data_IF_273249202016
#
_entry.id   IF_273249202016
#
_cell.length_a   1.000
_cell.length_b   1.000
_cell.length_c   1.000
_cell.angle_alpha   90.00
_cell.angle_beta   90.00
_cell.angle_gamma   90.00
#
_symmetry.space_group_name_H-M   'P 1'
#
loop_
_entity.id
_entity.type
_entity.pdbx_description
1 polymer ?
#
# COMPACT_ATOMS: atom_id res chain seq x y z
N UNK A 1 -21.51 -31.28 19.00
CA UNK A 1 -20.06 -30.73 18.87
C UNK A 1 -20.23 -30.00 17.83
N UNK A 2 -20.76 -30.72 16.68
CA UNK A 2 -20.46 -30.45 15.22
C UNK A 2 -21.84 -29.18 15.07
N UNK A 3 -22.90 -29.46 15.46
CA UNK A 3 -24.00 -28.49 14.97
C UNK A 3 -23.48 -27.00 16.19
N UNK A 4 -22.41 -27.11 17.40
CA UNK A 4 -22.15 -25.37 17.85
C UNK A 4 -21.12 -24.81 16.87
N UNK A 5 -20.40 -26.10 16.22
CA UNK A 5 -19.00 -25.33 15.30
C UNK A 5 -19.85 -24.64 14.41
N UNK A 6 -20.93 -25.32 13.75
CA UNK A 6 -21.69 -24.81 12.44
C UNK A 6 -22.72 -23.86 12.85
N UNK A 7 -23.24 -23.51 14.16
CA UNK A 7 -23.83 -22.01 14.10
C UNK A 7 -22.72 -21.32 14.68
N UNK A 8 -21.74 -21.11 15.22
CA UNK A 8 -20.45 -20.48 14.98
C UNK A 8 -19.84 -20.27 13.94
N UNK A 9 -19.82 -20.76 13.19
CA UNK A 9 -19.06 -20.49 11.98
C UNK A 9 -20.07 -19.98 11.10
N UNK A 10 -21.39 -19.70 11.20
CA UNK A 10 -23.01 -19.01 10.45
C UNK A 10 -22.55 -17.84 11.18
N UNK A 11 -22.62 -17.75 12.56
CA UNK A 11 -22.77 -16.08 12.98
C UNK A 11 -21.33 -15.66 12.75
N UNK A 12 -19.76 -16.25 12.39
CA UNK A 12 -18.92 -15.34 12.36
C UNK A 12 -19.31 -15.19 10.75
N UNK A 13 -19.30 -16.07 10.07
CA UNK A 13 -20.05 -14.96 8.37
C UNK A 13 -20.71 -14.00 8.89
N UNK A 14 -22.00 -14.50 9.20
CA UNK A 14 -23.13 -13.11 8.91
C UNK A 14 -22.37 -11.88 9.66
N UNK A 15 -21.71 -11.83 10.54
CA UNK A 15 -20.84 -10.85 11.27
C UNK A 15 -20.10 -9.73 10.33
N UNK A 16 -19.05 -11.50 9.94
CA UNK A 16 -18.41 -10.69 8.86
C UNK A 16 -18.68 -10.14 7.52
N UNK A 17 -19.95 -10.61 7.06
CA UNK A 17 -20.85 -10.20 5.95
C UNK A 17 -21.24 -8.68 6.24
N UNK A 18 -21.73 -8.76 7.53
CA UNK A 18 -22.61 -7.20 8.17
C UNK A 18 -21.38 -6.31 8.32
N UNK A 19 -20.32 -6.51 8.55
CA UNK A 19 -19.19 -5.70 8.75
C UNK A 19 -18.77 -4.78 7.37
N UNK A 20 -18.72 -5.80 6.56
CA UNK A 20 -17.92 -5.21 5.04
C UNK A 20 -19.07 -4.05 4.71
N UNK A 21 -18.53 -2.90 4.65
CA UNK A 21 -18.78 -1.79 3.69
C UNK A 21 -18.67 -1.77 2.37
N UNK A 22 -17.20 -2.02 2.11
CA UNK A 22 -17.18 -1.67 0.75
C UNK A 22 -15.96 -2.59 1.08
N UNK A 23 -15.28 -3.44 -0.70
CA UNK A 23 -14.43 -4.50 -1.16
C UNK A 23 -14.04 -4.17 -2.62
N UNK A 24 -12.98 -4.28 -2.70
CA UNK A 24 -12.11 -3.66 -4.49
C UNK A 24 -11.15 -4.13 -4.54
N UNK A 25 -10.57 -4.43 -5.65
CA UNK A 25 -9.28 -4.42 -5.77
C UNK A 25 -9.03 -3.49 -7.07
N UNK A 26 -7.33 -2.60 -7.26
CA UNK A 26 -7.32 -1.93 -7.92
C UNK A 26 -5.71 -2.19 -8.31
N UNK A 27 -6.12 -1.99 -9.86
CA UNK A 27 -4.03 -2.15 -10.34
C UNK A 27 -3.91 -0.18 -9.88
N UNK A 28 -2.32 -0.51 -9.82
CA UNK A 28 -1.67 0.71 -9.66
C UNK A 28 -0.98 0.68 -11.03
N UNK A 29 -0.66 1.54 -12.03
CA UNK A 29 0.47 1.73 -12.89
C UNK A 29 1.19 3.03 -12.41
N UNK A 30 2.93 2.60 -12.50
CA UNK A 30 3.40 3.69 -12.54
C UNK A 30 4.70 3.60 -13.66
N UNK A 31 4.39 4.95 -14.46
CA UNK A 31 4.98 5.30 -15.96
C UNK A 31 6.18 6.00 -15.46
N UNK A 32 7.57 5.44 -15.92
CA UNK A 32 8.65 6.32 -15.46
C UNK A 32 9.03 6.86 -17.46
N UNK A 33 10.08 7.67 -17.48
CA UNK A 33 10.35 7.53 -18.69
C UNK A 33 11.83 7.58 -18.90
N UNK A 34 12.21 6.25 -19.80
CA UNK A 34 14.15 6.77 -19.44
C UNK A 34 14.55 6.89 -21.25
N UNK A 35 15.15 7.87 -21.18
CA UNK A 35 16.33 8.33 -22.60
C UNK A 35 14.94 8.27 -23.55
N UNK A 36 13.90 8.97 -23.40
CA UNK A 36 12.51 9.06 -24.16
C UNK A 36 11.70 7.95 -24.46
N UNK A 37 11.68 6.59 -23.86
CA UNK A 37 11.01 5.25 -23.78
C UNK A 37 10.56 5.39 -22.75
N UNK A 38 9.20 4.80 -22.24
CA UNK A 38 8.30 5.12 -21.59
C UNK A 38 8.87 2.96 -20.72
N UNK A 39 8.79 3.42 -19.45
CA UNK A 39 9.31 1.92 -18.48
C UNK A 39 7.92 2.23 -17.68
N UNK A 40 7.54 0.91 -17.72
CA UNK A 40 6.16 0.73 -16.67
C UNK A 40 5.89 -0.37 -16.21
N UNK A 41 5.75 0.07 -14.90
CA UNK A 41 5.47 -1.36 -13.80
C UNK A 41 4.22 -0.96 -13.38
N UNK A 42 3.13 -1.92 -12.71
CA UNK A 42 2.17 -2.43 -12.56
C UNK A 42 1.78 -3.43 -11.48
N UNK A 43 1.16 -3.03 -10.35
CA UNK A 43 0.49 -3.91 -9.81
C UNK A 43 -1.00 -3.91 -9.08
N UNK A 44 -1.14 -5.21 -8.46
CA UNK A 44 -2.77 -5.28 -8.27
C UNK A 44 -2.75 -5.12 -6.67
N UNK A 45 -3.62 -4.56 -5.60
CA UNK A 45 -3.69 -4.30 -4.65
C UNK A 45 -5.33 -4.40 -4.26
N UNK A 46 -5.90 -5.31 -3.01
CA UNK A 46 -6.47 -5.19 -2.73
C UNK A 46 -7.37 -4.53 -1.31
N UNK A 47 -8.39 -3.94 -1.33
CA UNK A 47 -8.87 -3.00 0.02
C UNK A 47 -10.17 -3.85 0.12
N UNK A 48 -10.09 -4.26 1.33
CA UNK A 48 -11.78 -4.22 2.48
C UNK A 48 -11.99 -2.98 3.61
N UNK A 49 -13.19 -2.19 3.14
CA UNK A 49 -13.48 -1.11 4.28
C UNK A 49 -14.03 -1.96 5.04
N UNK A 50 -14.12 -2.35 6.52
CA UNK A 50 -14.62 -3.10 7.23
C UNK A 50 -15.32 -1.61 8.52
N UNK A 51 -16.51 -1.97 8.61
CA UNK A 51 -17.34 -1.06 9.80
C UNK A 51 -16.43 -2.25 11.41
N UNK A 52 -16.26 -1.10 12.76
CA UNK A 52 -15.90 -1.84 13.75
C UNK A 52 -16.93 -1.79 14.35
N UNK A 53 -17.20 -3.70 14.80
CA UNK A 53 -18.82 -4.26 15.36
C UNK A 53 -17.69 -4.38 16.90
N UNK A 54 -18.87 -4.49 18.07
CA UNK A 54 -20.27 -3.48 18.39
C UNK A 54 -19.82 -2.10 18.42
N UNK A 55 -20.48 -1.37 17.76
CA UNK A 55 -21.02 -0.09 17.66
C UNK A 55 -21.58 0.51 18.55
N UNK A 56 -20.57 1.43 19.89
CA UNK A 56 -21.11 2.19 21.05
C UNK A 56 -20.76 3.69 20.89
N UNK A 57 -21.48 4.54 20.49
CA UNK A 57 -21.03 6.05 19.88
C UNK A 57 -20.20 6.12 18.48
N UNK A 58 -19.61 6.73 18.17
CA UNK A 58 -18.90 6.78 16.66
C UNK A 58 -18.14 5.19 16.62
N UNK A 59 -18.55 4.71 15.07
CA UNK A 59 -18.52 3.61 14.70
C UNK A 59 -17.14 4.37 13.91
N UNK A 60 -15.80 3.31 14.03
CA UNK A 60 -14.84 3.55 13.36
C UNK A 60 -14.88 2.23 12.19
N UNK A 61 -13.77 2.71 11.15
CA UNK A 61 -13.56 1.97 9.89
C UNK A 61 -12.06 1.50 10.12
N UNK A 62 -12.27 0.45 10.22
CA UNK A 62 -10.94 -0.44 9.73
C UNK A 62 -10.54 -0.65 8.09
N UNK A 63 -9.69 -0.59 7.86
CA UNK A 63 -9.03 -0.58 6.10
C UNK A 63 -8.51 -1.86 6.67
N UNK A 64 -8.40 -3.59 5.34
CA UNK A 64 -7.65 -4.35 5.71
C UNK A 64 -6.87 -4.18 4.17
N UNK A 65 -5.38 -4.31 4.01
CA UNK A 65 -4.60 -4.06 2.47
C UNK A 65 -4.44 -5.57 2.39
N UNK A 66 -4.53 -5.72 1.33
CA UNK A 66 -3.66 -7.18 0.55
C UNK A 66 -2.65 -6.44 -1.21
N UNK A 67 -1.30 -6.53 -0.84
CA UNK A 67 -0.69 -6.19 -1.79
C UNK A 67 0.80 -5.86 -1.28
N UNK A 68 1.68 -6.13 -2.59
CA UNK A 68 3.15 -5.22 -2.75
C UNK A 68 3.29 -4.52 -3.64
N UNK A 69 4.07 -3.93 -3.09
CA UNK A 69 4.89 -2.60 -4.15
C UNK A 69 5.45 -3.25 -5.41
N UNK A 70 5.33 -1.64 -6.66
CA UNK A 70 5.64 -1.91 -7.57
C UNK A 70 7.10 -1.81 -7.95
N UNK A 71 7.89 -3.21 -8.18
CA UNK A 71 9.07 -3.15 -8.64
C UNK A 71 9.13 -2.28 -10.33
N UNK A 72 10.12 -1.61 -10.18
CA UNK A 72 10.20 -0.93 -11.80
C UNK A 72 11.87 -1.17 -12.36
N UNK A 73 11.48 -1.83 -13.39
CA UNK A 73 13.20 -2.30 -13.91
C UNK A 73 13.39 -1.72 -14.76
N UNK A 74 14.37 -0.90 -14.90
CA UNK A 74 15.23 -0.06 -15.56
C UNK A 74 16.24 -0.95 -16.78
N UNK A 75 16.58 -0.37 -18.00
CA UNK A 75 17.52 -0.84 -18.88
C UNK A 75 18.78 -0.95 -18.47
N UNK A 76 19.33 -0.43 -16.88
CA UNK A 76 20.64 -0.92 -16.49
C UNK A 76 20.56 -1.72 -15.54
N UNK A 77 19.54 -2.67 -15.41
CA UNK A 77 19.40 -3.35 -14.48
C UNK A 77 19.00 -3.04 -12.84
N UNK A 78 18.73 -2.15 -12.85
CA UNK A 78 18.08 -1.45 -11.39
C UNK A 78 17.02 -1.43 -11.48
N UNK A 79 16.39 -1.40 -9.99
CA UNK A 79 15.33 -0.99 -9.74
C UNK A 79 14.22 -0.09 -8.81
N UNK A 80 13.82 0.76 -9.07
CA UNK A 80 12.83 1.44 -8.05
C UNK A 80 11.77 1.09 -7.21
N UNK A 81 10.97 0.47 -6.32
CA UNK A 81 10.07 0.49 -5.63
C UNK A 81 8.77 1.57 -5.34
N UNK A 82 8.13 1.39 -5.93
CA UNK A 82 6.82 2.47 -5.94
C UNK A 82 5.70 1.68 -4.29
N UNK A 83 5.78 2.06 -3.85
CA UNK A 83 5.38 1.48 -2.22
C UNK A 83 3.68 1.76 -2.63
N UNK A 84 3.61 0.94 -1.51
CA UNK A 84 1.37 0.57 -1.33
C UNK A 84 1.13 2.20 -1.25
N UNK A 85 1.79 3.18 -0.66
CA UNK A 85 0.73 4.65 -0.32
C UNK A 85 2.07 5.96 -0.07
N UNK A 86 1.49 6.74 0.00
CA UNK A 86 2.32 7.89 0.92
C UNK A 86 3.48 7.69 2.29
N UNK A 87 4.48 7.51 2.28
CA UNK A 87 5.64 6.80 3.59
C UNK A 87 5.48 7.84 5.04
N UNK A 88 5.16 9.03 4.33
CA UNK A 88 5.74 9.87 5.27
C UNK A 88 3.65 10.51 6.18
N UNK A 89 2.74 10.19 5.69
CA UNK A 89 2.00 10.05 6.54
C UNK A 89 1.39 9.03 6.95
N UNK A 90 1.19 8.76 8.01
CA UNK A 90 1.02 7.45 8.84
C UNK A 90 -0.32 7.67 9.53
N UNK A 91 -1.49 6.64 10.17
CA UNK A 91 -2.05 5.25 9.36
C UNK A 91 -3.40 5.12 9.49
N UNK A 92 -3.58 4.15 8.09
CA UNK A 92 -4.76 3.56 8.32
C UNK A 92 -4.94 3.04 6.69
N UNK A 93 -5.24 4.11 6.41
CA UNK A 93 -5.82 3.71 4.54
C UNK A 93 -5.95 5.53 4.06
N UNK A 94 -5.30 6.18 4.85
CA UNK A 94 -5.95 7.87 4.63
C UNK A 94 -5.22 8.40 2.87
N UNK A 95 -4.01 7.59 2.17
CA UNK A 95 -3.12 8.45 1.58
C UNK A 95 -2.66 7.05 0.64
N UNK A 96 -3.56 6.27 0.32
CA UNK A 96 -3.30 5.13 -0.52
C UNK A 96 -4.05 5.85 -1.85
N UNK A 97 -2.94 5.05 -3.00
CA UNK A 97 -3.79 5.70 -4.58
C UNK A 97 -5.21 5.58 -4.97
N UNK A 98 -5.71 4.07 -4.38
CA UNK A 98 -7.20 4.50 -4.81
C UNK A 98 -8.31 5.79 -4.37
N UNK A 99 -7.20 6.51 -3.53
CA UNK A 99 -8.49 7.64 -3.36
C UNK A 99 -8.06 8.60 -4.17
N UNK A 100 -7.42 8.48 -5.32
CA UNK A 100 -7.74 8.92 -6.58
C UNK A 100 -9.26 9.10 -7.27
N UNK A 101 -9.38 7.46 -7.15
CA UNK A 101 -11.13 7.23 -6.84
C UNK A 101 -12.37 7.15 -5.82
N UNK A 102 -12.24 8.57 -5.34
CA UNK A 102 -12.61 8.69 -4.56
C UNK A 102 -14.21 9.30 -5.25
N UNK A 103 -14.85 8.53 -4.99
CA UNK A 103 -16.70 9.00 -5.51
C UNK A 103 -17.07 10.18 -5.53
N UNK A 104 -17.31 11.35 -6.28
CA UNK A 104 -18.29 12.81 -5.69
C UNK A 104 -19.56 12.53 -6.40
N UNK A 105 -20.90 12.12 -5.70
CA UNK A 105 -20.84 12.59 -4.09
C UNK A 105 -20.17 11.19 -2.84
N UNK A 106 -19.89 11.24 -1.73
CA UNK A 106 -19.31 10.15 -1.20
C UNK A 106 -19.46 8.51 -0.41
N UNK A 107 -21.35 8.54 -1.08
CA UNK A 107 -21.68 7.73 -0.36
C UNK A 107 -21.91 6.42 -1.43
N UNK A 108 -21.31 6.33 -2.78
CA UNK A 108 -21.73 5.45 -3.78
C UNK A 108 -20.14 4.48 -2.82
N UNK A 109 -20.35 3.38 -3.45
CA UNK A 109 -19.28 2.59 -3.01
C UNK A 109 -18.16 2.61 -4.51
N UNK A 110 -16.74 2.41 -3.95
CA UNK A 110 -15.83 2.36 -5.14
C UNK A 110 -15.62 1.25 -5.61
N UNK A 111 -16.02 0.05 -5.19
CA UNK A 111 -16.42 -1.31 -5.78
C UNK A 111 -17.82 -1.35 -6.87
N UNK A 112 -18.59 -0.13 -7.12
CA UNK A 112 -19.20 0.18 -7.88
C UNK A 112 -18.98 1.23 -8.90
N UNK A 113 -17.94 1.80 -8.75
CA UNK A 113 -17.49 3.05 -10.29
C UNK A 113 -17.00 1.99 -10.98
N UNK A 114 -17.04 3.08 -12.58
CA UNK A 114 -16.26 2.56 -13.72
C UNK A 114 -14.89 2.01 -13.63
N UNK A 115 -14.44 0.67 -14.75
CA UNK A 115 -13.28 0.58 -14.63
C UNK A 115 -12.69 1.45 -15.64
N UNK A 116 -12.25 2.98 -15.07
CA UNK A 116 -11.76 3.66 -15.98
C UNK A 116 -10.27 3.71 -15.07
N UNK A 117 -9.23 4.02 -15.74
CA UNK A 117 -7.74 4.55 -15.20
C UNK A 117 -8.23 6.20 -15.05
N UNK A 118 -7.68 6.16 -13.55
CA UNK A 118 -7.59 7.66 -13.46
C UNK A 118 -6.15 7.97 -12.98
N UNK A 119 -5.57 9.29 -13.21
CA UNK A 119 -4.51 9.73 -12.67
C UNK A 119 -4.36 10.18 -11.56
N UNK A 120 -3.30 9.72 -10.55
CA UNK A 120 -3.36 9.72 -9.10
C UNK A 120 -3.11 11.37 -8.18
N UNK A 121 -4.13 12.16 -8.13
CA UNK A 121 -3.00 13.47 -7.67
C UNK A 121 -2.12 13.43 -6.87
N UNK A 122 -1.40 14.38 -7.00
CA UNK A 122 0.14 14.74 -6.06
C UNK A 122 -0.15 13.77 -4.67
N UNK A 123 -1.13 14.27 -3.88
CA UNK A 123 -1.01 14.30 -2.44
C UNK A 123 -1.30 12.56 -2.23
N UNK A 124 -1.90 11.83 -3.20
CA UNK A 124 -1.72 10.47 -3.10
C UNK A 124 -0.77 9.70 -3.85
N UNK A 125 -0.12 10.12 -4.64
CA UNK A 125 1.04 9.46 -5.14
C UNK A 125 2.12 8.78 -4.78
N UNK A 126 2.25 7.95 -4.53
CA UNK A 126 2.54 6.43 -3.85
C UNK A 126 4.60 7.09 -3.50
N UNK A 127 5.26 6.94 -2.37
CA UNK A 127 6.79 6.93 -1.93
C UNK A 127 7.35 5.88 -3.10
N UNK A 128 8.47 6.37 -3.82
CA UNK A 128 8.96 5.73 -4.38
C UNK A 128 10.26 5.68 -3.42
N UNK A 129 11.14 4.23 -3.95
CA UNK A 129 12.51 3.96 -2.75
C UNK A 129 13.43 3.64 -3.90
N UNK A 130 14.45 3.83 -3.39
CA UNK A 130 15.53 2.70 -4.27
C UNK A 130 16.54 2.11 -3.45
N UNK A 131 16.78 0.98 -3.70
CA UNK A 131 18.03 0.28 -3.01
C UNK A 131 19.17 0.46 -3.29
N UNK A 132 20.26 1.28 -2.22
CA UNK A 132 21.94 1.27 -2.97
C UNK A 132 22.20 -0.29 -2.65
N UNK A 133 21.84 -0.91 -1.51
CA UNK A 133 22.08 -2.75 -2.14
C UNK A 133 20.85 -3.87 -1.84
N UNK A 134 20.21 -4.17 -2.29
CA UNK A 134 19.08 -4.81 -2.93
C UNK A 134 18.91 -5.66 -1.35
N UNK A 135 20.16 -6.53 -1.11
CA UNK A 135 20.26 -7.18 -0.51
C UNK A 135 19.98 -6.77 1.40
N UNK A 136 20.22 -5.50 1.49
CA UNK A 136 20.35 -5.03 2.97
C UNK A 136 18.56 -4.08 3.06
N UNK A 137 17.77 -4.30 3.76
CA UNK A 137 16.60 -3.41 3.96
C UNK A 137 16.35 -2.05 4.52
N UNK A 138 17.88 -1.82 5.03
CA UNK A 138 17.98 -0.75 5.63
C UNK A 138 18.90 0.55 4.75
N UNK A 139 18.92 -0.11 3.39
CA UNK A 139 19.76 0.67 2.19
C UNK A 139 18.81 1.72 1.61
N UNK A 140 17.41 1.34 2.04
CA UNK A 140 16.49 2.48 1.40
C UNK A 140 16.38 3.88 1.70
N UNK A 141 16.52 4.71 -0.04
CA UNK A 141 16.57 5.97 -0.23
C UNK A 141 15.47 6.38 -1.33
N UNK A 142 14.79 7.62 -0.43
CA UNK A 142 13.71 8.29 -1.02
C UNK A 142 14.22 8.58 -2.97
N UNK A 143 13.25 8.55 -3.38
CA UNK A 143 13.45 8.63 -4.89
C UNK A 143 12.44 9.97 -5.04
N UNK A 144 13.04 11.01 -5.55
CA UNK A 144 12.63 12.57 -5.99
C UNK A 144 12.53 12.68 -7.61
N UNK A 145 11.92 13.56 -7.87
CA UNK A 145 12.76 13.99 -9.02
C UNK A 145 14.25 14.95 -9.58
N UNK A 146 14.75 15.06 -8.02
CA UNK A 146 16.35 15.60 -8.03
C UNK A 146 16.75 14.78 -7.90
N UNK A 147 16.86 13.64 -7.59
CA UNK A 147 17.68 12.55 -7.08
C UNK A 147 17.46 11.23 -7.81
N UNK A 148 16.34 11.03 -8.78
CA UNK A 148 16.29 10.11 -9.79
C UNK A 148 17.70 9.37 -10.60
N UNK A 149 18.05 10.16 -11.62
CA UNK A 149 18.53 10.67 -12.16
C UNK A 149 20.19 9.94 -11.96
N UNK A 150 20.01 10.49 -10.94
CA UNK A 150 22.04 10.11 -10.23
C UNK A 150 21.45 9.08 -9.46
N UNK A 151 20.60 8.19 -8.92
CA UNK A 151 20.08 7.05 -8.15
C UNK A 151 20.24 5.98 -9.30
N UNK A 152 19.03 5.91 -10.31
CA UNK A 152 18.90 4.86 -11.09
C UNK A 152 19.87 5.40 -12.89
N UNK A 153 19.81 6.27 -13.56
CA UNK A 153 20.41 6.12 -14.54
C UNK A 153 19.95 7.81 -15.19
N UNK A 154 20.95 8.45 -16.37
CA UNK A 154 20.29 9.75 -16.65
C UNK A 154 19.36 9.76 -17.41
N UNK A 155 18.62 10.90 -17.15
CA UNK A 155 17.23 10.94 -18.05
C UNK A 155 15.75 10.25 -17.47
N UNK A 156 16.08 9.63 -16.43
CA UNK A 156 14.65 8.65 -15.53
C UNK A 156 14.28 10.10 -15.08
N UNK A 157 13.27 9.93 -15.16
CA UNK A 157 12.02 10.67 -14.34
C UNK A 157 10.55 10.15 -14.17
N UNK A 158 9.94 9.76 -13.30
CA UNK A 158 8.70 9.73 -13.05
C UNK A 158 7.80 10.31 -14.05
N UNK A 159 6.64 10.41 -14.74
CA UNK A 159 5.76 10.37 -15.70
C UNK A 159 4.30 10.74 -15.25
N UNK A 160 4.04 9.21 -14.56
CA UNK A 160 2.65 9.43 -14.14
C UNK A 160 2.21 8.32 -13.37
N UNK A 161 1.68 8.64 -12.35
CA UNK A 161 1.02 6.81 -11.63
C UNK A 161 -0.53 7.45 -12.01
N UNK A 162 -1.27 6.07 -12.06
CA UNK A 162 -2.67 5.90 -12.29
C UNK A 162 -2.96 4.35 -11.67
N UNK A 163 -4.28 4.52 -11.23
CA UNK A 163 -4.96 3.59 -10.48
C UNK A 163 -6.42 3.34 -10.98
N UNK A 164 -6.65 2.13 -11.47
CA UNK A 164 -8.04 1.43 -12.25
C UNK A 164 -8.50 0.37 -11.21
N UNK A 165 -9.86 0.31 -11.33
CA UNK A 165 -10.50 -0.87 -10.58
C UNK A 165 -10.66 -1.90 -11.61
N UNK A 166 -9.96 -3.35 -10.60
CA UNK A 166 -9.85 -4.44 -11.57
C UNK A 166 -10.29 -5.24 -10.58
N UNK A 167 -10.20 -7.13 -11.32
CA UNK A 167 -10.76 -8.32 -11.14
C UNK A 167 -10.03 -9.15 -10.95
N UNK A 168 -8.45 -8.87 -11.55
CA UNK A 168 -7.30 -9.35 -10.95
C UNK A 168 -7.12 -9.88 -9.73
N UNK A 169 -6.02 -10.94 -9.75
CA UNK A 169 -5.77 -11.22 -8.29
C UNK A 169 -5.14 -10.60 -7.88
N UNK A 170 -4.65 -10.16 -6.50
CA UNK A 170 -3.72 -9.56 -5.74
C UNK A 170 -2.15 -10.48 -6.51
N UNK A 171 -1.45 -9.17 -6.84
CA UNK A 171 0.03 -9.39 -7.16
C UNK A 171 0.92 -9.59 -6.15
N UNK A 172 1.83 -10.75 -6.31
CA UNK A 172 2.54 -11.65 -6.28
C UNK A 172 4.00 -11.62 -6.23
N UNK A 173 5.20 -12.40 -5.82
CA UNK A 173 6.33 -12.31 -6.27
C UNK A 173 7.53 -11.02 -5.74
N UNK A 174 7.45 -10.24 -4.90
CA UNK A 174 8.08 -9.62 -4.42
C UNK A 174 9.61 -10.17 -3.91
N UNK A 175 9.24 -10.74 -2.76
CA UNK A 175 9.93 -11.83 -1.74
C UNK A 175 10.87 -12.65 -2.68
N UNK A 176 10.76 -12.82 -3.83
CA UNK A 176 11.58 -12.90 -5.15
C UNK A 176 12.56 -12.35 -5.68
N UNK A 177 12.54 -11.27 -5.36
CA UNK A 177 13.48 -9.98 -5.44
C UNK A 177 13.88 -9.17 -4.12
N UNK A 178 12.73 -9.22 -2.99
CA UNK A 178 13.30 -8.51 -1.52
C UNK A 178 13.28 -9.73 -0.60
N UNK A 179 14.32 -11.07 -0.60
CA UNK A 179 13.70 -12.28 0.08
C UNK A 179 14.08 -12.09 1.49
N UNK A 180 14.65 -10.70 2.13
CA UNK A 180 14.49 -10.72 3.20
C UNK A 180 13.07 -9.88 3.81
N UNK A 181 11.94 -9.70 2.75
CA UNK A 181 10.62 -9.09 3.65
C UNK A 181 9.86 -9.99 4.18
N UNK A 182 10.38 -11.54 3.81
CA UNK A 182 9.95 -12.75 5.08
C UNK A 182 10.33 -12.62 6.16
N UNK A 183 11.70 -12.20 6.93
CA UNK A 183 11.95 -12.41 7.82
C UNK A 183 11.27 -12.12 8.95
N UNK A 184 11.12 -12.82 9.98
CA UNK A 184 10.92 -11.80 11.24
C UNK A 184 11.19 -10.80 11.64
N UNK A 185 12.82 -10.72 11.82
CA UNK A 185 12.70 -9.16 12.32
C UNK A 185 12.29 -8.17 11.27
N UNK A 186 12.20 -8.27 9.52
CA UNK A 186 11.50 -6.88 9.53
C UNK A 186 9.97 -7.00 9.41
N UNK A 187 9.73 -8.00 9.22
CA UNK A 187 7.91 -7.78 9.77
C UNK A 187 7.49 -7.22 10.93
N UNK A 188 8.87 -7.79 12.34
CA UNK A 188 9.04 -7.13 13.65
C UNK A 188 9.14 -5.27 13.87
N UNK A 189 10.21 -4.82 12.74
CA UNK A 189 10.11 -3.95 12.54
C UNK A 189 8.84 -3.28 12.18
N UNK A 190 8.65 -3.99 11.10
CA UNK A 190 6.88 -3.10 10.62
C UNK A 190 5.79 -3.10 11.15
N UNK A 191 5.51 -3.74 12.46
CA UNK A 191 4.58 -4.42 13.45
C UNK A 191 4.52 -3.26 14.50
N UNK A 192 6.21 -2.97 14.93
CA UNK A 192 6.22 -2.02 16.04
C UNK A 192 5.69 -0.77 15.51
N UNK A 193 6.18 -0.41 14.81
CA UNK A 193 5.59 0.94 14.30
C UNK A 193 3.98 1.43 14.02
N UNK A 194 2.94 0.02 14.02
CA UNK A 194 2.00 0.30 14.02
C UNK A 194 1.20 0.55 15.94
N UNK A 195 1.97 -0.23 16.75
CA UNK A 195 1.58 0.66 18.17
C UNK A 195 1.96 1.70 18.46
N UNK A 196 3.04 2.53 18.01
CA UNK A 196 3.53 4.09 18.25
C UNK A 196 2.66 5.41 17.74
N UNK A 197 2.25 4.76 16.46
CA UNK A 197 1.28 5.62 15.47
C UNK A 197 0.06 6.05 16.12
N UNK A 198 -0.49 5.75 17.30
CA UNK A 198 -1.96 5.91 18.37
C UNK A 198 -1.31 7.22 18.90
N UNK A 199 -0.02 7.84 19.55
CA UNK A 199 -0.04 9.32 19.91
C UNK A 199 0.78 9.74 19.97
N UNK A 200 1.77 9.98 19.48
CA UNK A 200 2.65 11.22 19.19
C UNK A 200 3.49 11.49 17.54
N UNK A 201 2.79 12.15 16.93
CA UNK A 201 3.65 12.79 15.59
C UNK A 201 2.97 13.83 15.80
N UNK A 202 3.18 15.19 16.54
CA UNK A 202 3.25 17.24 15.69
C UNK A 202 3.87 16.60 14.40
N UNK A 203 3.39 17.97 13.48
CA UNK A 203 4.51 17.88 12.40
C UNK A 203 5.55 18.81 12.07
N UNK A 204 6.26 19.04 12.82
CA UNK A 204 7.16 19.99 13.37
C UNK A 204 8.64 19.71 13.75
N UNK A 205 8.89 18.48 13.70
CA UNK A 205 10.62 18.63 14.16
C UNK A 205 11.61 18.29 12.93
N UNK A 206 12.13 19.18 12.06
CA UNK A 206 13.43 19.16 10.90
C UNK A 206 14.24 18.29 11.18
N UNK A 207 14.46 18.00 12.32
CA UNK A 207 15.63 16.81 12.81
C UNK A 207 14.90 15.22 13.12
N UNK A 208 14.09 14.60 12.51
CA UNK A 208 13.63 13.48 12.47
C UNK A 208 14.25 12.81 11.28
N UNK A 209 15.65 12.68 11.60
CA UNK A 209 16.31 11.80 10.41
C UNK A 209 16.32 10.14 10.93
N UNK A 210 15.11 10.35 10.64
CA UNK A 210 14.92 8.30 10.90
C UNK A 210 13.54 7.70 10.38
N UNK A 211 13.70 8.59 9.12
CA UNK A 211 12.41 7.78 8.63
C UNK A 211 12.99 6.32 7.81
N UNK A 212 14.25 5.66 7.97
CA UNK A 212 14.67 4.83 7.31
C UNK A 212 13.90 3.56 7.78
N UNK A 213 13.21 3.24 9.15
CA UNK A 213 12.62 2.20 9.37
C UNK A 213 11.13 1.71 8.94
N UNK A 214 10.45 2.68 8.23
CA UNK A 214 8.85 2.30 8.17
C UNK A 214 8.20 2.15 6.57
N UNK A 215 9.19 2.00 5.99
CA UNK A 215 9.10 1.71 4.61
C UNK A 215 8.80 0.08 3.86
N UNK A 216 9.29 -0.84 5.30
CA UNK A 216 8.72 -2.21 4.79
C UNK A 216 7.26 -2.73 4.97
N UNK A 217 6.93 -1.76 5.64
CA UNK A 217 5.17 -2.32 5.80
C UNK A 217 4.75 -1.52 4.64
N UNK A 218 4.59 -0.60 3.74
CA UNK A 218 4.52 -0.35 1.93
C UNK A 218 5.30 -0.97 1.16
N UNK A 219 6.09 -1.59 1.13
CA UNK A 219 6.34 -2.99 0.34
C UNK A 219 5.66 -3.81 0.28
N UNK A 220 5.00 -4.59 1.66
CA UNK A 220 3.96 -5.74 1.57
C UNK A 220 3.24 -5.20 2.57
N UNK A 221 1.77 -5.39 2.18
CA UNK A 221 0.62 -5.79 3.57
C UNK A 221 -0.23 -6.89 2.94
N UNK A 222 -0.42 -7.61 3.88
CA UNK A 222 -1.08 -8.69 4.07
C UNK A 222 -1.80 -8.77 5.13
N UNK A 223 -2.58 -7.48 5.61
CA UNK A 223 -3.56 -7.10 7.11
C UNK A 223 -4.62 -8.27 6.80
N UNK A 224 -3.66 -9.36 7.66
CA UNK A 224 -4.52 -10.78 8.20
C UNK A 224 -5.67 -9.97 9.31
N UNK A 225 -7.12 -9.47 8.65
CA UNK A 225 -7.94 -8.72 9.32
C UNK A 225 -8.86 -10.06 9.79
N UNK A 226 -8.58 -11.22 10.54
CA UNK A 226 -8.84 -12.68 10.24
C UNK A 226 -8.64 -13.12 11.82
N UNK A 227 -8.08 -12.73 13.01
CA UNK A 227 -7.60 -12.61 14.22
C UNK A 227 -7.17 -12.01 15.29
N UNK A 228 -7.77 -11.22 15.54
CA UNK A 228 -8.24 -10.05 16.78
C UNK A 228 -9.83 -9.31 16.71
N UNK A 229 -10.33 -10.28 17.25
CA UNK A 229 -11.39 -9.86 18.07
C UNK A 229 -11.88 -11.30 19.09
#
# INVERSE_FOLDING_TARGET
MVLILAAAAGLIMWQRSAATVDEFSYRVEATFNENGTPVIGSNVVHVAIRRNIPCVDMCGYTFAVHGQAIPVKFSNGKYVFVLLGVAEQSVRAGNMPFQALRPAPLYRKISELPRVSVSVPPQYVPTVIYFTDIADPRSAILVNGDNISTLVGANVRLMNISVELTDDPVSTGLDQLLPWIRRQEVIDISNGNISTSHRLYPETDKNSKALQSDYPRFLERNDRSWTRI
#
